data_IF_320897339780
#
_entry.id   IF_320897339780
#
_cell.length_a   1.000
_cell.length_b   1.000
_cell.length_c   1.000
_cell.angle_alpha   90.00
_cell.angle_beta   90.00
_cell.angle_gamma   90.00
#
_symmetry.space_group_name_H-M   'P 1'
#
loop_
_entity.id
_entity.type
_entity.pdbx_description
1 polymer ?
#
# COMPACT_ATOMS: atom_id res chain seq x y z
N UNK A 1 -9.77 21.97 -0.69
CA UNK A 1 -10.42 20.84 -0.23
C UNK A 1 -9.46 20.07 -1.25
N UNK A 2 -8.96 19.15 0.13
CA UNK A 2 -8.03 18.03 -0.63
C UNK A 2 -8.66 16.99 -0.96
N UNK A 3 -7.71 16.17 -2.08
CA UNK A 3 -7.96 14.56 -2.57
C UNK A 3 -6.72 13.88 -2.08
N UNK A 4 -6.78 13.14 -1.31
CA UNK A 4 -5.97 11.55 -1.25
C UNK A 4 -6.34 10.43 -2.08
N UNK A 5 -5.67 9.75 -3.06
CA UNK A 5 -5.93 8.57 -3.40
C UNK A 5 -5.02 7.42 -2.92
N UNK A 6 -5.60 6.28 -2.86
CA UNK A 6 -4.81 5.17 -2.13
C UNK A 6 -4.68 4.42 -3.63
N UNK A 7 -3.47 4.06 -4.09
CA UNK A 7 -3.52 2.72 -4.83
C UNK A 7 -2.41 1.71 -4.80
N UNK A 8 -3.60 0.21 -4.69
CA UNK A 8 -2.93 -0.63 -3.65
C UNK A 8 -3.95 -1.92 -4.00
N UNK A 9 -3.05 -3.24 -3.34
CA UNK A 9 -3.84 -4.39 -3.39
C UNK A 9 -4.73 -4.94 -2.42
N UNK A 10 -5.04 -5.95 -2.18
CA UNK A 10 -6.25 -6.17 -1.03
C UNK A 10 -5.73 -6.09 0.15
N UNK A 11 -4.55 -5.43 0.79
CA UNK A 11 -4.03 -5.02 2.09
C UNK A 11 -4.41 -3.83 2.07
N UNK A 12 -4.68 -2.93 1.14
CA UNK A 12 -5.17 -1.48 0.94
C UNK A 12 -6.20 -1.42 0.86
N UNK A 13 -6.90 -2.12 0.51
CA UNK A 13 -8.41 -2.03 -0.19
C UNK A 13 -9.11 -2.22 1.51
N UNK A 14 -8.28 -3.24 2.67
CA UNK A 14 -8.59 -3.73 3.64
C UNK A 14 -9.74 -4.82 3.98
N UNK A 15 -8.93 -5.81 3.18
CA UNK A 15 -9.63 -7.54 3.08
C UNK A 15 -9.34 -8.47 4.22
N UNK A 16 -10.77 -8.64 4.64
CA UNK A 16 -11.36 -9.32 5.68
C UNK A 16 -11.28 -8.48 6.91
N UNK A 17 -11.10 -7.27 7.06
CA UNK A 17 -11.57 -6.41 8.15
C UNK A 17 -12.80 -5.90 8.13
N UNK A 18 -13.60 -6.64 9.26
CA UNK A 18 -15.03 -5.78 9.39
C UNK A 18 -15.12 -4.24 9.29
N UNK A 19 -13.90 -3.67 9.85
CA UNK A 19 -13.50 -2.02 9.94
C UNK A 19 -12.85 -1.76 8.57
N UNK A 20 -12.89 -1.97 7.28
CA UNK A 20 -12.32 -1.63 6.59
C UNK A 20 -10.74 -1.43 5.85
N UNK A 21 -10.14 -1.97 7.13
CA UNK A 21 -8.73 -1.57 6.92
C UNK A 21 -7.64 -0.33 7.29
N UNK A 22 -6.70 -0.49 7.16
CA UNK A 22 -6.08 1.00 7.21
C UNK A 22 -6.65 2.24 6.39
N UNK A 23 -7.04 2.10 5.33
CA UNK A 23 -7.15 3.32 4.78
C UNK A 23 -8.64 3.70 5.15
N UNK A 24 -9.78 2.75 5.86
CA UNK A 24 -11.02 2.94 6.32
C UNK A 24 -10.58 3.90 7.67
N UNK A 25 -9.68 3.36 8.27
CA UNK A 25 -9.01 3.97 9.44
C UNK A 25 -8.49 5.66 9.18
N UNK A 26 -7.64 5.55 8.74
CA UNK A 26 -7.88 7.04 7.49
C UNK A 26 -8.16 8.04 7.50
N UNK A 27 -9.55 7.17 6.71
CA UNK A 27 -10.25 8.28 5.97
C UNK A 27 -11.61 8.90 7.37
N UNK A 28 -11.96 7.75 8.40
CA UNK A 28 -11.89 8.36 9.49
C UNK A 28 -11.33 9.53 10.46
N UNK A 29 -10.55 9.27 10.63
CA UNK A 29 -9.58 10.32 11.05
C UNK A 29 -9.63 11.48 10.21
N UNK A 30 -9.40 11.63 9.06
CA UNK A 30 -9.48 12.97 8.24
C UNK A 30 -11.02 13.25 8.41
N UNK A 31 -11.65 12.70 8.66
CA UNK A 31 -13.30 12.97 8.80
C UNK A 31 -13.48 13.96 10.22
N UNK A 32 -12.92 12.98 11.16
CA UNK A 32 -12.94 13.69 12.37
C UNK A 32 -12.41 15.20 12.73
N UNK A 33 -11.38 15.43 11.72
CA UNK A 33 -10.29 16.28 12.06
C UNK A 33 -11.36 17.62 11.34
N UNK A 34 -11.95 17.54 9.90
CA UNK A 34 -12.53 18.57 9.39
C UNK A 34 -13.65 18.95 10.25
N UNK A 35 -14.40 18.41 11.10
CA UNK A 35 -15.66 19.13 11.54
C UNK A 35 -16.86 19.32 10.67
N UNK A 36 -16.60 18.58 9.84
CA UNK A 36 -18.11 18.67 8.61
C UNK A 36 -17.49 20.09 7.80
N UNK A 37 -16.73 20.68 8.15
CA UNK A 37 -16.42 22.09 7.14
C UNK A 37 -16.03 21.34 5.94
N UNK A 38 -16.69 21.30 4.99
CA UNK A 38 -16.20 21.16 3.03
C UNK A 38 -15.35 21.75 2.75
N UNK A 39 -15.09 23.47 3.03
CA UNK A 39 -13.71 23.73 2.64
C UNK A 39 -12.30 23.39 3.16
N UNK A 40 -12.41 22.83 4.29
CA UNK A 40 -11.67 22.38 5.36
C UNK A 40 -10.85 20.97 4.85
N UNK A 41 -12.11 20.58 4.00
CA UNK A 41 -12.00 19.04 3.78
C UNK A 41 -11.24 17.95 3.10
N UNK A 42 -10.84 16.80 3.82
CA UNK A 42 -9.64 16.52 2.54
C UNK A 42 -10.57 14.99 2.45
N UNK A 43 -10.63 14.36 0.71
CA UNK A 43 -11.66 13.81 0.20
C UNK A 43 -10.19 12.29 0.26
N UNK A 44 -10.79 11.04 0.75
CA UNK A 44 -9.43 10.05 0.57
C UNK A 44 -10.87 9.01 -0.05
N UNK A 45 -10.01 8.66 -1.74
CA UNK A 45 -10.34 7.68 -2.26
C UNK A 45 -9.93 6.14 -2.60
N UNK A 46 -10.14 5.29 -1.78
CA UNK A 46 -9.17 4.04 -1.53
C UNK A 46 -9.65 3.49 -2.93
N UNK A 47 -9.00 3.24 -3.82
CA UNK A 47 -8.28 2.66 -5.40
C UNK A 47 -8.14 1.46 -5.35
N UNK A 48 -8.03 0.65 -4.10
CA UNK A 48 -7.12 -0.42 -4.25
C UNK A 48 -7.81 -1.64 -5.02
N UNK A 49 -7.65 -2.72 -5.49
CA UNK A 49 -8.21 -3.82 -6.12
C UNK A 49 -7.21 -5.22 -5.98
N UNK A 50 -8.24 -6.28 -4.90
CA UNK A 50 -7.65 -7.48 -4.45
C UNK A 50 -7.07 -7.95 -5.63
N UNK A 51 -5.40 -8.41 -5.41
CA UNK A 51 -5.05 -9.70 -6.13
C UNK A 51 -4.17 -8.50 -7.08
N UNK A 52 -3.92 -7.12 -7.14
CA UNK A 52 -3.71 -6.51 -7.99
C UNK A 52 -1.83 -6.82 -8.26
N UNK A 53 -1.36 -6.86 -8.92
CA UNK A 53 0.27 -6.76 -9.22
C UNK A 53 0.27 -4.93 -9.77
N UNK A 54 1.47 -4.65 -9.39
CA UNK A 54 1.93 -3.45 -10.22
C UNK A 54 2.04 -3.63 -11.69
N UNK A 55 1.79 -4.38 -12.50
CA UNK A 55 1.89 -4.48 -13.80
C UNK A 55 0.05 -4.01 -14.14
N UNK A 56 -0.16 -4.27 -13.28
CA UNK A 56 -2.11 -4.40 -13.72
C UNK A 56 -2.38 -3.06 -13.32
N UNK A 57 -1.86 -2.16 -12.00
CA UNK A 57 -1.79 -1.15 -11.27
C UNK A 57 -1.63 -0.29 -12.42
N UNK A 58 -0.28 -0.39 -13.02
CA UNK A 58 0.10 0.78 -14.13
C UNK A 58 -0.74 0.46 -15.15
N UNK A 59 -1.66 -0.17 -15.90
CA UNK A 59 -2.88 -0.31 -16.59
C UNK A 59 -3.76 0.62 -16.83
N UNK A 60 -4.20 0.54 -15.38
CA UNK A 60 -5.92 1.35 -14.54
C UNK A 60 -5.21 2.74 -14.33
N UNK A 61 -3.91 3.17 -14.30
CA UNK A 61 -3.56 4.07 -12.99
C UNK A 61 -3.86 5.54 -13.64
N UNK A 62 -3.36 5.83 -15.00
CA UNK A 62 -3.84 6.96 -15.60
C UNK A 62 -5.33 7.09 -15.48
N UNK A 63 -6.54 6.51 -16.17
CA UNK A 63 -7.44 6.42 -16.33
C UNK A 63 -8.64 6.57 -14.69
N UNK A 64 -8.02 5.72 -13.71
CA UNK A 64 -8.96 6.52 -12.73
C UNK A 64 -8.16 7.55 -12.11
N UNK A 65 -7.06 8.07 -12.60
CA UNK A 65 -6.63 9.79 -11.79
C UNK A 65 -7.82 10.95 -13.17
N UNK A 66 -7.76 10.42 -13.89
CA UNK A 66 -8.74 11.72 -15.41
C UNK A 66 -9.86 11.47 -14.67
N UNK A 67 -10.38 10.00 -14.70
CA UNK A 67 -11.90 9.91 -13.86
C UNK A 67 -12.37 11.10 -12.48
N UNK A 68 -11.58 10.97 -11.93
CA UNK A 68 -11.35 12.14 -10.18
C UNK A 68 -11.06 13.43 -10.54
N UNK A 69 -10.43 13.42 -11.72
CA UNK A 69 -9.80 15.28 -11.87
C UNK A 69 -8.43 15.04 -10.65
N UNK A 70 -7.33 14.36 -10.76
CA UNK A 70 -6.43 14.57 -10.44
C UNK A 70 -6.49 14.49 -8.87
N UNK A 71 -5.65 14.27 -7.97
CA UNK A 71 -5.53 14.04 -6.36
C UNK A 71 -4.01 15.33 -6.00
N UNK A 72 -4.40 15.47 -4.84
CA UNK A 72 -3.23 16.46 -4.06
C UNK A 72 -2.03 15.53 -3.73
N UNK A 73 -2.29 13.95 -3.14
CA UNK A 73 -1.84 13.47 -2.31
C UNK A 73 -1.94 11.81 -3.14
N UNK A 74 -0.86 10.99 -3.76
CA UNK A 74 -1.23 9.88 -4.13
C UNK A 74 -0.36 8.61 -3.33
N UNK A 75 -0.91 7.67 -2.83
CA UNK A 75 0.07 6.63 -1.51
C UNK A 75 -0.23 5.42 -2.65
N UNK A 76 0.81 4.83 -2.98
CA UNK A 76 1.03 3.52 -3.06
C UNK A 76 1.35 2.50 -2.51
N UNK A 77 0.30 1.43 -2.33
CA UNK A 77 0.49 0.28 -1.21
C UNK A 77 0.13 -1.17 -2.24
N UNK A 78 1.17 -1.39 -2.91
CA UNK A 78 1.06 -2.25 -4.11
C UNK A 78 2.64 -3.01 -4.18
N UNK A 79 2.38 -4.57 -4.55
CA UNK A 79 4.02 -5.12 -4.86
C UNK A 79 3.65 -6.66 -4.37
N UNK A 80 2.72 -7.02 -3.07
CA UNK A 80 3.04 -7.89 -2.24
C UNK A 80 3.04 -8.94 -3.65
N UNK A 81 1.66 -9.20 -4.31
CA UNK A 81 1.18 -10.04 -5.38
C UNK A 81 2.13 -10.42 -6.24
N UNK A 82 2.98 -9.28 -6.98
CA UNK A 82 4.15 -9.42 -7.80
C UNK A 82 4.95 -10.68 -7.06
N UNK A 83 5.39 -11.03 -6.01
CA UNK A 83 6.35 -11.61 -5.13
C UNK A 83 5.76 -13.02 -5.30
N UNK A 84 4.54 -12.88 -5.38
CA UNK A 84 4.25 -14.42 -5.72
C UNK A 84 4.34 -15.62 -6.62
N UNK A 85 4.63 -16.65 -6.13
CA UNK A 85 4.81 -18.00 -6.85
C UNK A 85 3.71 -18.96 -7.19
N UNK A 86 3.34 -18.71 -8.67
CA UNK A 86 2.37 -19.36 -9.17
C UNK A 86 2.44 -20.71 -9.89
N UNK A 87 2.66 -22.01 -9.43
CA UNK A 87 2.90 -23.21 -10.03
C UNK A 87 4.17 -23.55 -10.04
N UNK A 88 4.64 -23.30 -9.03
CA UNK A 88 6.30 -23.29 -8.93
C UNK A 88 7.20 -22.08 -9.76
N UNK A 89 6.38 -21.34 -10.22
CA UNK A 89 7.32 -20.13 -10.83
C UNK A 89 6.64 -19.15 -10.37
N UNK A 90 8.10 -17.69 -10.28
CA UNK A 90 7.51 -16.65 -10.13
C UNK A 90 7.21 -15.53 -10.81
N UNK A 91 5.42 -15.03 -10.28
CA UNK A 91 4.99 -14.36 -11.62
C UNK A 91 5.78 -12.77 -12.28
N UNK A 92 6.78 -12.60 -11.57
CA UNK A 92 7.66 -11.01 -11.76
C UNK A 92 8.77 -11.49 -11.47
N UNK A 93 9.67 -10.37 -11.94
CA UNK A 93 10.89 -10.38 -11.20
C UNK A 93 11.15 -8.87 -10.30
N UNK A 94 11.77 -8.55 -9.17
CA UNK A 94 12.29 -7.41 -8.92
C UNK A 94 12.69 -6.38 -10.46
N UNK A 95 13.16 -6.53 -11.00
CA UNK A 95 12.88 -5.72 -12.39
C UNK A 95 12.65 -5.07 -12.97
N UNK A 96 11.16 -5.85 -13.43
CA UNK A 96 10.13 -5.89 -13.58
C UNK A 96 9.22 -4.77 -12.83
N UNK A 97 9.29 -5.01 -11.77
CA UNK A 97 8.49 -4.08 -10.36
C UNK A 97 9.32 -2.93 -10.46
N UNK A 98 10.67 -2.80 -10.20
CA UNK A 98 11.32 -1.34 -10.57
C UNK A 98 10.98 -0.45 -11.87
N UNK A 99 10.40 -0.97 -12.73
CA UNK A 99 10.31 -0.85 -13.90
C UNK A 99 8.81 0.01 -13.62
N UNK A 100 7.94 -0.77 -13.16
CA UNK A 100 6.28 -0.43 -13.07
C UNK A 100 6.07 0.86 -12.22
N UNK A 101 6.84 0.33 -10.92
CA UNK A 101 6.91 1.27 -9.71
C UNK A 101 7.34 2.76 -10.10
N UNK A 102 8.88 2.67 -10.77
CA UNK A 102 9.19 4.32 -11.73
C UNK A 102 8.10 4.44 -12.46
N UNK A 103 7.55 3.83 -13.57
CA UNK A 103 6.89 4.38 -13.96
C UNK A 103 5.30 5.42 -13.47
N UNK A 104 4.66 4.13 -12.36
CA UNK A 104 4.15 4.94 -11.67
C UNK A 104 4.07 6.32 -11.04
N UNK A 105 5.45 5.97 -10.36
CA UNK A 105 6.07 7.68 -10.05
C UNK A 105 6.02 8.59 -10.65
N UNK A 106 6.44 8.31 -11.95
CA UNK A 106 6.78 9.23 -13.03
C UNK A 106 5.39 10.09 -13.54
N UNK A 107 4.31 9.37 -14.24
CA UNK A 107 2.48 9.48 -14.22
C UNK A 107 2.40 10.39 -13.06
N UNK A 108 2.25 9.90 -11.72
CA UNK A 108 1.92 10.47 -11.01
C UNK A 108 2.65 11.62 -10.57
N UNK A 109 3.58 12.28 -10.60
CA UNK A 109 4.34 13.38 -10.50
C UNK A 109 3.37 14.55 -11.25
N UNK A 110 3.29 14.63 -12.33
CA UNK A 110 2.50 15.07 -12.61
C UNK A 110 0.94 15.76 -12.57
N UNK A 111 0.71 14.63 -11.37
CA UNK A 111 -0.58 14.64 -10.83
C UNK A 111 -1.15 15.35 -9.75
N UNK A 112 0.16 15.11 -8.65
CA UNK A 112 0.34 15.24 -7.15
C UNK A 112 1.67 16.21 -6.62
N UNK A 113 1.15 16.48 -5.70
CA UNK A 113 2.18 17.26 -5.45
C UNK A 113 2.42 16.64 -4.08
N UNK A 114 2.29 15.54 -3.82
CA UNK A 114 3.32 14.57 -2.57
C UNK A 114 2.65 13.27 -2.83
N UNK A 115 3.69 12.52 -3.02
CA UNK A 115 3.88 10.76 -3.49
C UNK A 115 4.35 10.25 -2.12
N UNK A 116 3.78 8.83 -1.82
CA UNK A 116 4.57 8.06 -0.91
C UNK A 116 4.25 6.34 -1.51
N UNK A 117 5.06 5.79 -0.91
CA UNK A 117 4.91 4.62 -1.35
C UNK A 117 5.41 3.77 0.27
N UNK A 118 4.22 2.72 0.44
CA UNK A 118 3.87 2.02 1.88
C UNK A 118 4.60 0.70 1.34
N UNK A 119 5.56 0.18 1.81
CA UNK A 119 6.46 -0.72 1.76
C UNK A 119 5.48 -2.32 1.75
N UNK A 120 6.00 -3.27 1.69
CA UNK A 120 5.49 -4.65 1.62
C UNK A 120 5.34 -5.09 3.28
N UNK A 121 4.48 -5.87 3.64
CA UNK A 121 3.90 -6.29 4.76
C UNK A 121 4.80 -8.23 4.78
N UNK A 122 5.53 -8.57 6.03
CA UNK A 122 6.13 -9.76 5.80
C UNK A 122 4.56 -10.69 5.71
N UNK A 123 5.17 -12.27 5.59
CA UNK A 123 4.02 -13.08 5.88
C UNK A 123 4.02 -14.21 7.00
N UNK A 124 3.19 -15.17 7.26
CA UNK A 124 3.42 -16.14 7.64
C UNK A 124 3.88 -17.14 6.83
N UNK A 125 4.57 -17.90 6.78
CA UNK A 125 5.40 -18.89 5.68
C UNK A 125 4.56 -20.19 6.39
N UNK A 126 4.22 -20.80 7.35
CA UNK A 126 3.63 -21.69 7.85
C UNK A 126 2.48 -21.67 7.18
N UNK A 127 1.55 -21.15 6.82
CA UNK A 127 0.42 -20.48 6.32
C UNK A 127 -0.07 -20.30 4.76
N UNK A 128 1.31 -19.83 3.93
CA UNK A 128 1.40 -19.35 2.63
C UNK A 128 2.51 -19.89 1.79
N UNK A 129 2.78 -21.33 2.67
CA UNK A 129 3.73 -22.04 1.61
C UNK A 129 3.55 -23.66 1.53
N UNK A 130 2.30 -23.83 0.70
CA UNK A 130 1.07 -23.45 -0.36
C UNK A 130 0.26 -22.75 0.47
N UNK A 131 -0.03 -21.86 0.10
CA UNK A 131 -1.49 -21.34 0.45
C UNK A 131 -2.52 -22.26 0.55
N UNK A 132 -3.26 -22.69 1.87
CA UNK A 132 -4.13 -23.58 2.12
C UNK A 132 -5.68 -23.83 0.89
N UNK A 133 -5.87 -22.70 0.66
CA UNK A 133 -7.13 -22.10 -0.35
C UNK A 133 -6.64 -21.86 -1.52
N UNK A 134 -5.66 -22.33 -2.00
CA UNK A 134 -4.98 -21.99 -3.42
C UNK A 134 -3.40 -22.85 -3.45
N UNK A 135 -3.78 -23.65 -3.45
CA UNK A 135 -2.38 -24.97 -3.00
C UNK A 135 -0.95 -24.95 -4.38
N UNK A 136 -1.45 -24.42 -5.28
CA UNK A 136 -0.91 -23.93 -6.89
C UNK A 136 -0.15 -22.52 -6.40
N UNK A 137 0.06 -21.90 -5.28
CA UNK A 137 0.41 -20.50 -4.79
C UNK A 137 1.14 -20.52 -4.00
N UNK A 138 2.13 -19.71 -3.55
CA UNK A 138 3.14 -19.15 -2.44
C UNK A 138 3.37 -18.19 -2.45
N UNK A 139 3.90 -17.61 -1.20
CA UNK A 139 4.52 -16.37 -0.68
C UNK A 139 5.44 -17.04 0.26
N UNK A 140 6.56 -16.20 -0.22
CA UNK A 140 8.00 -16.84 1.37
C UNK A 140 8.42 -15.16 1.22
N UNK A 141 8.77 -14.66 2.57
CA UNK A 141 9.57 -13.98 2.83
C UNK A 141 10.79 -13.70 2.21
N UNK A 142 11.69 -13.88 1.80
CA UNK A 142 12.52 -14.06 1.27
C UNK A 142 12.33 -13.37 -0.35
N UNK A 143 11.68 -13.91 -0.57
CA UNK A 143 11.41 -13.12 -2.26
C UNK A 143 10.52 -11.92 -1.95
N UNK A 144 9.61 -11.42 -0.95
CA UNK A 144 9.19 -10.76 -0.68
C UNK A 144 10.01 -9.26 -0.08
N UNK A 145 10.94 -10.01 0.60
CA UNK A 145 12.30 -9.09 0.92
C UNK A 145 13.21 -8.13 -0.27
N UNK A 146 13.05 -9.48 -1.35
CA UNK A 146 13.64 -8.03 -2.28
C UNK A 146 13.07 -7.91 -3.18
N UNK A 147 11.85 -8.08 -2.99
CA UNK A 147 10.90 -6.97 -3.83
C UNK A 147 10.72 -5.71 -3.01
N UNK A 148 10.29 -6.09 -1.99
CA UNK A 148 10.60 -4.71 -1.11
C UNK A 148 11.68 -3.97 -1.16
N UNK A 149 13.11 -4.71 -1.19
CA UNK A 149 14.20 -4.07 -1.22
C UNK A 149 14.18 -2.53 -2.66
N UNK A 150 14.07 -3.87 -3.62
CA UNK A 150 13.48 -2.80 -4.95
C UNK A 150 12.50 -1.93 -4.94
N UNK A 151 11.55 -1.98 -4.78
CA UNK A 151 10.50 -0.68 -4.49
C UNK A 151 11.41 0.35 -3.86
N UNK A 152 11.45 -0.13 -2.33
CA UNK A 152 12.44 1.25 -1.57
C UNK A 152 13.46 1.84 -2.12
N UNK A 153 14.32 0.71 -2.82
CA UNK A 153 15.98 1.07 -3.83
C UNK A 153 15.16 2.55 -5.16
N UNK A 154 14.14 2.03 -5.47
CA UNK A 154 13.51 2.60 -6.38
C UNK A 154 12.52 3.68 -6.11
N UNK A 155 12.16 4.02 -5.13
CA UNK A 155 11.50 5.58 -4.46
C UNK A 155 12.61 5.90 -4.18
N UNK A 156 13.83 5.18 -3.68
CA UNK A 156 14.72 6.32 -3.54
C UNK A 156 15.49 6.81 -4.64
N UNK A 157 16.06 6.41 -5.20
CA UNK A 157 16.20 6.74 -6.27
C UNK A 157 15.29 8.07 -7.42
N UNK A 158 13.73 7.58 -7.12
CA UNK A 158 12.74 8.52 -7.58
C UNK A 158 12.95 9.83 -6.30
N UNK A 159 13.43 10.22 -5.31
CA UNK A 159 13.12 10.42 -4.29
C UNK A 159 11.82 11.07 -4.07
N UNK A 160 10.90 9.61 -3.99
CA UNK A 160 9.95 9.81 -3.01
C UNK A 160 9.75 9.22 -1.74
N UNK A 161 9.14 9.49 -0.11
CA UNK A 161 8.78 8.76 0.95
C UNK A 161 8.60 7.31 0.53
N UNK A 162 9.02 6.64 1.66
CA UNK A 162 8.70 5.14 1.69
C UNK A 162 8.37 4.94 3.04
N UNK A 163 7.28 4.03 3.29
CA UNK A 163 7.28 3.64 4.57
C UNK A 163 7.60 2.59 4.80
N UNK A 164 8.65 1.83 5.61
CA UNK A 164 8.94 0.59 5.58
C UNK A 164 8.42 -0.25 6.40
N UNK A 165 7.31 -1.11 6.03
CA UNK A 165 6.59 -1.91 6.83
C UNK A 165 7.16 -3.25 7.16
N UNK A 166 7.90 -3.75 6.17
CA UNK A 166 8.64 -5.24 5.87
C UNK A 166 9.79 -4.99 7.11
N UNK A 167 10.78 -4.02 7.16
CA UNK A 167 11.61 -4.17 8.33
C UNK A 167 11.36 -4.28 9.81
N UNK A 168 10.08 -3.13 10.12
CA UNK A 168 9.23 -2.52 10.96
C UNK A 168 8.71 -3.91 11.51
N UNK A 169 7.88 -4.42 10.78
CA UNK A 169 7.41 -6.38 11.44
C UNK A 169 7.99 -7.07 12.02
N UNK A 170 8.94 -7.34 10.82
CA UNK A 170 10.16 -8.42 11.08
C UNK A 170 11.13 -7.83 12.12
N UNK A 171 11.01 -6.79 12.54
CA UNK A 171 11.96 -6.81 14.17
C UNK A 171 11.18 -7.27 14.83
N UNK A 172 10.07 -7.36 15.35
CA UNK A 172 9.52 -8.33 16.34
C UNK A 172 9.28 -9.65 15.54
N UNK A 173 9.91 -10.80 16.04
CA UNK A 173 9.59 -12.44 15.78
C UNK A 173 8.34 -12.34 15.86
N UNK A 174 7.54 -12.22 16.35
CA UNK A 174 5.98 -12.57 16.55
C UNK A 174 4.88 -11.91 15.74
N UNK A 175 5.43 -10.74 14.93
CA UNK A 175 4.33 -10.26 14.22
C UNK A 175 3.08 -11.16 13.04
N UNK A 176 3.64 -12.59 13.40
CA UNK A 176 2.08 -13.29 12.56
C UNK A 176 1.02 -13.05 13.48
N UNK A 177 1.49 -12.86 14.49
CA UNK A 177 -0.09 -11.73 15.52
C UNK A 177 -1.03 -10.53 14.80
N UNK A 178 -0.11 -10.23 14.13
CA UNK A 178 -0.53 -9.12 13.19
C UNK A 178 -1.34 -9.10 11.89
N UNK A 179 -1.29 -10.50 11.60
CA UNK A 179 -1.84 -11.45 10.22
C UNK A 179 -3.08 -12.13 10.59
N UNK A 180 -4.49 -12.49 9.61
CA UNK A 180 -4.95 -12.70 10.01
C UNK A 180 -5.51 -14.21 9.78
N UNK A 181 -4.68 -14.27 8.11
CA UNK A 181 -4.84 -15.29 6.85
C UNK A 181 -3.20 -15.89 6.90
N UNK A 182 -2.38 -15.49 7.52
CA UNK A 182 -0.56 -15.20 7.21
C UNK A 182 -0.33 -14.47 6.19
N UNK A 183 -0.84 -13.89 5.44
CA UNK A 183 -1.14 -13.02 4.35
C UNK A 183 -1.45 -11.47 4.58
N UNK A 184 -2.96 -11.11 4.49
CA UNK A 184 -3.60 -10.22 5.32
C UNK A 184 -3.67 -9.75 6.48
N UNK A 185 -3.46 -8.64 7.41
CA UNK A 185 -3.19 -7.98 8.16
C UNK A 185 -4.90 -7.97 8.71
N UNK A 186 -4.63 -8.47 10.10
CA UNK A 186 -5.71 -8.24 11.14
C UNK A 186 -5.95 -6.90 11.62
N UNK A 187 -7.33 -6.69 12.17
CA UNK A 187 -7.21 -5.31 12.99
C UNK A 187 -6.12 -4.83 13.64
N UNK A 188 -5.13 -5.35 14.38
CA UNK A 188 -4.04 -4.69 15.05
C UNK A 188 -2.85 -4.52 14.06
N UNK A 189 -2.72 -5.62 13.07
CA UNK A 189 -1.74 -5.19 11.93
C UNK A 189 -2.67 -3.63 11.03
N UNK A 190 -3.52 -3.26 10.56
CA UNK A 190 -4.27 -2.48 9.90
C UNK A 190 -3.97 -1.28 10.59
N UNK A 191 -4.16 -1.20 12.01
CA UNK A 191 -4.00 0.04 13.13
C UNK A 191 -2.49 -0.02 12.87
N UNK A 192 -1.50 -0.24 12.64
CA UNK A 192 0.20 -0.24 12.85
C UNK A 192 0.45 0.12 11.17
N UNK A 193 -0.54 -0.30 10.34
CA UNK A 193 -0.15 0.35 9.41
C UNK A 193 -0.63 2.04 9.10
N UNK A 194 -2.03 1.69 9.57
CA UNK A 194 -2.45 3.19 9.65
C UNK A 194 -1.71 4.14 10.53
N UNK A 195 -1.15 3.65 11.79
CA UNK A 195 -0.41 4.58 12.68
C UNK A 195 0.88 5.32 11.87
N UNK A 196 1.40 4.18 10.76
CA UNK A 196 2.50 4.79 10.21
C UNK A 196 2.38 5.84 9.07
N UNK A 197 1.30 5.47 8.40
CA UNK A 197 0.33 6.40 6.84
C UNK A 197 0.05 7.81 7.46
N UNK A 198 -0.81 7.97 8.90
CA UNK A 198 -0.90 8.97 9.38
C UNK A 198 -0.09 9.82 10.07
N UNK A 199 1.44 9.35 10.40
CA UNK A 199 2.37 10.15 11.12
C UNK A 199 3.00 10.87 9.93
N UNK A 200 3.29 9.78 8.64
CA UNK A 200 3.57 10.35 7.56
C UNK A 200 3.26 12.02 6.67
N UNK A 201 2.03 11.47 6.86
CA UNK A 201 0.46 12.98 6.40
C UNK A 201 0.52 13.63 7.19
N UNK A 202 0.69 13.58 8.70
CA UNK A 202 0.80 14.76 9.57
C UNK A 202 2.10 15.44 9.38
N UNK A 203 3.17 14.46 9.27
CA UNK A 203 4.80 15.36 9.53
C UNK A 203 4.90 16.68 7.98
N UNK A 204 4.70 15.73 6.77
CA UNK A 204 5.35 16.36 5.20
C UNK A 204 4.15 16.88 5.04
N UNK A 205 2.80 16.76 5.26
CA UNK A 205 1.61 18.01 4.87
C UNK A 205 0.72 18.34 5.97
N UNK A 206 1.66 19.68 6.11
CA UNK A 206 0.93 20.68 7.18
C UNK A 206 -0.90 21.25 6.79
N UNK A 207 -1.06 21.14 5.59
CA UNK A 207 -2.84 20.73 4.97
C UNK A 207 -3.59 20.05 5.71
N UNK A 208 -2.91 18.87 5.59
CA UNK A 208 -3.85 17.67 6.50
C UNK A 208 -3.68 18.13 8.15
N UNK A 209 -2.59 18.77 8.64
CA UNK A 209 -2.15 18.86 10.06
C UNK A 209 -3.18 20.28 10.33
N UNK A 210 -3.26 21.17 9.49
CA UNK A 210 -3.90 22.63 10.34
C UNK A 210 -5.59 22.71 9.85
N UNK A 211 -6.40 21.29 10.37
CA UNK A 211 -7.74 21.10 10.37
C UNK A 211 -8.04 20.81 11.67
#
# INVERSE_FOLDING_TARGET
MHKIFIFGDSIAYGAWDPEGGWVERLRRWLFGTTRGDYNLGTFLYNLSVVGETTADLLKRFTPELEARQHGDIIVFAAGINDAQVVHGRQIATPADVCANVRALIQRARACASLLCWVGLTPVDESRTTPIPWMPDRAYRNGTIAAFDAAIKQTAAEEAIPYIDLFHAWTADRAYHHLLLDGIHPNAAGHEQIYAQVKAFLVERNAAVARC
#
